data_IF_521418317195
#
_entry.id   IF_521418317195
#
_cell.length_a   1.000
_cell.length_b   1.000
_cell.length_c   1.000
_cell.angle_alpha   90.00
_cell.angle_beta   90.00
_cell.angle_gamma   90.00
#
_symmetry.space_group_name_H-M   'P 1'
#
loop_
_entity.id
_entity.type
_entity.pdbx_description
1 polymer ?
#
# COMPACT_ATOMS: atom_id res chain seq x y z
N UNK A 1 -7.36 -24.88 -15.52
CA UNK A 1 -6.61 -24.96 -14.27
C UNK A 1 -5.67 -23.57 -14.58
N UNK A 2 -6.32 -22.74 -13.83
CA UNK A 2 -6.04 -21.08 -14.20
C UNK A 2 -4.66 -21.06 -12.92
N UNK A 3 -3.76 -20.87 -14.13
CA UNK A 3 -2.36 -20.70 -13.13
C UNK A 3 -2.25 -18.64 -13.08
N UNK A 4 -1.87 -18.84 -11.34
CA UNK A 4 -1.39 -18.00 -10.76
C UNK A 4 -0.40 -17.33 -11.17
N UNK A 5 -0.55 -16.02 -11.79
CA UNK A 5 0.12 -15.61 -13.10
C UNK A 5 0.35 -13.82 -12.90
N UNK A 6 1.27 -13.46 -11.91
CA UNK A 6 2.36 -12.16 -12.31
C UNK A 6 1.51 -11.23 -11.41
N UNK A 7 2.09 -10.24 -10.45
CA UNK A 7 2.10 -9.06 -10.01
C UNK A 7 2.77 -7.33 -11.44
N UNK A 8 1.73 -7.14 -12.33
CA UNK A 8 2.43 -6.43 -13.30
C UNK A 8 1.65 -4.88 -12.42
N UNK A 9 2.92 -3.79 -12.47
CA UNK A 9 3.27 -2.87 -12.43
C UNK A 9 3.28 -2.02 -13.69
N UNK A 10 2.88 -1.25 -14.18
CA UNK A 10 3.88 -0.31 -15.10
C UNK A 10 4.63 0.64 -14.49
N UNK A 11 5.48 1.10 -14.58
CA UNK A 11 6.63 1.19 -13.95
C UNK A 11 8.13 0.77 -13.19
N UNK A 12 8.91 0.88 -13.71
CA UNK A 12 9.90 0.21 -12.83
C UNK A 12 9.59 0.46 -11.00
N UNK A 13 9.36 -0.48 -9.71
CA UNK A 13 9.63 -0.55 -8.67
C UNK A 13 10.21 1.06 -7.94
N UNK A 14 9.77 1.69 -8.07
CA UNK A 14 9.54 3.34 -8.42
C UNK A 14 9.40 4.31 -9.41
N UNK A 15 8.32 5.33 -9.20
CA UNK A 15 8.70 6.60 -9.71
C UNK A 15 7.89 6.77 -10.86
N UNK A 16 7.08 5.62 -11.62
CA UNK A 16 6.37 5.45 -12.76
C UNK A 16 5.09 6.39 -12.95
N UNK A 17 5.14 7.59 -12.40
CA UNK A 17 4.05 8.73 -12.81
C UNK A 17 3.99 8.73 -14.41
N UNK A 18 2.95 8.65 -14.97
CA UNK A 18 3.16 8.98 -16.53
C UNK A 18 3.36 10.73 -16.80
N UNK A 19 4.31 10.88 -17.81
CA UNK A 19 4.65 12.21 -18.16
C UNK A 19 3.69 13.27 -18.07
N UNK A 20 3.17 14.15 -17.04
CA UNK A 20 2.01 15.08 -17.16
C UNK A 20 1.24 14.94 -16.13
N UNK A 21 1.07 13.76 -15.71
CA UNK A 21 0.30 13.45 -14.61
C UNK A 21 0.38 14.10 -12.95
N UNK A 22 2.04 14.28 -12.92
CA UNK A 22 2.53 14.40 -11.86
C UNK A 22 2.75 13.62 -10.97
N UNK A 23 2.85 11.88 -11.51
CA UNK A 23 2.88 10.75 -10.92
C UNK A 23 1.74 9.82 -10.58
N UNK A 24 0.13 10.58 -11.14
CA UNK A 24 -1.16 9.99 -11.03
C UNK A 24 -0.96 9.05 -12.38
N UNK A 25 -1.77 7.70 -12.16
CA UNK A 25 -2.46 6.61 -12.95
C UNK A 25 -3.34 7.17 -13.47
N UNK A 26 -3.52 7.11 -15.31
CA UNK A 26 -4.55 7.81 -16.29
C UNK A 26 -5.55 6.30 -16.23
N UNK A 27 -6.65 6.05 -16.27
CA UNK A 27 -6.98 5.38 -16.41
C UNK A 27 -7.33 4.83 -17.50
N UNK A 28 -7.67 5.48 -18.49
CA UNK A 28 -8.06 4.93 -19.83
C UNK A 28 -6.52 4.08 -20.06
N UNK A 29 -5.05 4.60 -20.17
CA UNK A 29 -3.76 3.63 -19.93
C UNK A 29 -3.94 2.45 -19.01
N UNK A 30 -4.63 2.67 -18.16
CA UNK A 30 -5.18 1.56 -16.64
C UNK A 30 -5.83 0.56 -17.61
N UNK A 31 -6.58 0.90 -18.03
CA UNK A 31 -7.49 -0.34 -19.03
C UNK A 31 -7.02 -0.63 -20.06
N UNK A 32 -6.48 -0.06 -21.00
CA UNK A 32 -5.60 -0.93 -22.26
C UNK A 32 -4.69 -1.69 -21.69
N UNK A 33 -3.45 -1.11 -20.31
CA UNK A 33 -2.67 -2.22 -19.98
C UNK A 33 -3.00 -3.46 -19.43
N UNK A 34 -4.14 -3.72 -19.03
CA UNK A 34 -5.24 -4.70 -18.37
C UNK A 34 -5.37 -5.23 -19.48
N UNK A 35 -5.87 -4.63 -20.75
CA UNK A 35 -6.44 -5.88 -21.94
C UNK A 35 -5.37 -6.35 -22.19
N UNK A 36 -3.92 -5.79 -22.38
CA UNK A 36 -3.00 -6.13 -23.36
C UNK A 36 -2.20 -7.13 -22.29
N UNK A 37 -2.13 -7.08 -21.05
CA UNK A 37 -1.51 -8.09 -20.41
C UNK A 37 -2.48 -8.97 -19.31
N UNK A 38 -3.25 -9.37 -19.49
CA UNK A 38 -4.18 -10.01 -18.66
C UNK A 38 -3.83 -9.93 -17.11
N UNK A 39 -2.83 -9.15 -16.38
CA UNK A 39 -2.47 -9.18 -14.91
C UNK A 39 -4.07 -9.46 -14.15
N UNK A 40 -3.76 -10.15 -12.92
CA UNK A 40 -4.74 -10.37 -12.10
C UNK A 40 -4.94 -9.32 -10.82
N UNK A 41 -4.13 -8.77 -11.17
CA UNK A 41 -4.25 -7.05 -9.92
C UNK A 41 -3.82 -5.98 -10.98
N UNK A 42 -4.15 -4.77 -10.21
CA UNK A 42 -3.47 -3.77 -10.83
C UNK A 42 -2.53 -3.00 -9.42
N UNK A 43 -1.20 -2.18 -9.66
CA UNK A 43 -0.45 -1.53 -8.76
C UNK A 43 -1.50 0.19 -9.43
N UNK A 44 -1.56 1.11 -8.36
CA UNK A 44 -2.02 2.37 -9.11
C UNK A 44 -1.25 3.13 -7.99
N UNK A 45 -1.17 4.25 -8.67
CA UNK A 45 -0.51 5.74 -8.33
C UNK A 45 -1.50 6.95 -7.68
N UNK A 46 -2.08 7.27 -6.92
CA UNK A 46 -3.11 8.03 -6.39
C UNK A 46 -2.48 9.21 -5.68
N UNK A 47 -1.43 9.62 -5.53
CA UNK A 47 -0.42 10.52 -5.18
C UNK A 47 0.15 10.16 -3.56
N UNK A 48 0.00 8.68 -3.83
CA UNK A 48 1.15 8.12 -2.69
C UNK A 48 2.36 7.82 -3.16
N UNK A 49 3.44 7.88 -2.45
CA UNK A 49 4.57 8.16 -2.78
C UNK A 49 5.52 7.30 -1.57
N UNK A 50 6.77 6.30 -2.15
CA UNK A 50 7.33 5.45 -1.38
C UNK A 50 8.31 6.48 0.00
N UNK A 51 8.69 5.72 0.52
CA UNK A 51 9.60 6.25 2.06
C UNK A 51 8.51 7.33 3.15
N UNK A 52 9.50 8.05 3.68
CA UNK A 52 9.06 8.65 4.76
C UNK A 52 8.12 9.77 4.76
N UNK A 53 6.92 10.41 4.35
CA UNK A 53 6.71 11.82 3.98
C UNK A 53 6.59 12.63 5.01
N UNK A 54 7.36 13.61 4.40
CA UNK A 54 7.74 15.35 5.02
C UNK A 54 6.35 16.10 4.35
N UNK A 55 5.27 15.76 5.22
CA UNK A 55 3.81 16.56 4.94
C UNK A 55 2.87 15.61 4.78
N UNK A 56 1.11 15.90 4.86
CA UNK A 56 0.19 14.98 4.58
C UNK A 56 0.07 14.58 3.05
N UNK A 57 -0.07 13.41 3.24
CA UNK A 57 -0.44 12.43 2.19
C UNK A 57 -1.57 12.97 1.35
N UNK A 58 -1.45 13.39 0.11
CA UNK A 58 -3.13 14.05 -0.28
C UNK A 58 -3.46 12.68 -1.32
N UNK A 59 -4.64 12.18 -1.10
CA UNK A 59 -4.87 10.77 -1.88
C UNK A 59 -6.15 11.13 -2.92
N UNK A 60 -5.54 11.66 -4.08
CA UNK A 60 -6.94 11.44 -5.31
C UNK A 60 -8.11 10.44 -4.98
N UNK A 61 -9.18 10.69 -4.59
CA UNK A 61 -10.18 9.41 -4.06
C UNK A 61 -10.69 9.50 -5.03
N UNK A 62 -11.41 11.26 -5.77
CA UNK A 62 -11.90 10.82 -6.93
C UNK A 62 -11.18 10.08 -8.18
N UNK A 63 -9.82 10.21 -8.62
CA UNK A 63 -9.24 9.15 -9.67
C UNK A 63 -9.83 8.35 -9.32
N UNK A 64 -9.38 7.64 -7.79
CA UNK A 64 -9.25 5.95 -6.92
C UNK A 64 -10.99 5.36 -7.89
N UNK A 65 -11.82 6.04 -7.41
CA UNK A 65 -13.28 6.08 -7.82
C UNK A 65 -12.93 5.67 -9.18
N UNK A 66 -12.41 6.14 -10.10
CA UNK A 66 -12.99 5.63 -11.56
C UNK A 66 -12.16 4.24 -11.83
N UNK A 67 -10.55 4.06 -11.26
CA UNK A 67 -9.86 3.26 -10.95
C UNK A 67 -10.75 1.97 -10.55
N UNK A 68 -11.28 2.26 -9.74
CA UNK A 68 -12.25 1.34 -8.62
C UNK A 68 -13.00 0.40 -9.45
N UNK A 69 -13.46 0.37 -10.83
CA UNK A 69 -14.47 0.23 -11.69
C UNK A 69 -13.76 -0.61 -12.33
N UNK A 70 -12.46 -0.92 -12.46
CA UNK A 70 -11.84 -1.78 -13.12
C UNK A 70 -11.99 -3.33 -12.41
N UNK A 71 -11.82 -4.12 -13.67
CA UNK A 71 -12.45 -5.94 -13.36
C UNK A 71 -11.57 -6.47 -12.58
N UNK A 72 -10.38 -6.06 -11.89
CA UNK A 72 -9.41 -6.27 -11.17
C UNK A 72 -9.54 -5.43 -9.93
N UNK A 73 -8.69 -6.22 -8.64
CA UNK A 73 -8.39 -5.86 -7.75
C UNK A 73 -7.14 -4.76 -7.75
N UNK A 74 -7.26 -4.02 -7.15
CA UNK A 74 -6.27 -2.68 -6.86
C UNK A 74 -5.18 -2.67 -5.99
N UNK A 75 -4.08 -2.61 -5.93
CA UNK A 75 -2.99 -2.57 -4.98
C UNK A 75 -2.15 -0.89 -4.56
N UNK A 76 -2.46 -0.97 -3.67
CA UNK A 76 -1.81 0.10 -3.19
C UNK A 76 -0.25 -0.15 -2.52
N UNK A 77 0.26 0.50 -3.16
CA UNK A 77 2.14 1.01 -2.49
C UNK A 77 1.96 2.09 -1.27
N UNK A 78 2.73 2.12 -0.32
CA UNK A 78 2.65 3.08 0.47
C UNK A 78 1.66 4.03 0.79
N UNK A 79 1.04 3.00 2.11
CA UNK A 79 -0.28 4.01 2.55
C UNK A 79 0.29 3.96 4.01
N UNK A 80 1.38 4.68 4.03
CA UNK A 80 1.85 4.71 5.86
C UNK A 80 1.67 6.30 6.19
N UNK A 81 1.12 6.51 7.05
CA UNK A 81 0.74 7.75 7.87
C UNK A 81 -0.49 8.05 7.56
N UNK A 82 -1.78 7.26 6.68
CA UNK A 82 -2.74 7.08 6.20
C UNK A 82 -3.52 7.24 7.81
N UNK A 83 -4.37 7.99 7.86
CA UNK A 83 -5.94 8.07 8.83
C UNK A 83 -6.71 6.59 8.95
N UNK A 84 -7.32 6.02 10.21
CA UNK A 84 -8.00 5.05 9.88
C UNK A 84 -9.22 5.40 9.05
N UNK A 85 -9.71 6.82 8.50
CA UNK A 85 -10.69 6.96 7.69
C UNK A 85 -10.19 6.94 6.64
N UNK A 86 -8.89 7.02 5.99
CA UNK A 86 -8.51 7.23 4.58
C UNK A 86 -8.45 5.81 4.37
N UNK A 87 -7.60 4.95 5.64
CA UNK A 87 -7.75 3.59 4.76
C UNK A 87 -9.21 2.92 5.00
N UNK A 88 -9.90 3.02 5.08
CA UNK A 88 -11.89 2.94 4.96
C UNK A 88 -11.79 3.43 3.96
N UNK A 89 -11.54 4.52 3.31
CA UNK A 89 -11.71 4.99 2.04
C UNK A 89 -11.44 4.71 1.29
N UNK A 90 -10.00 4.43 1.23
CA UNK A 90 -9.23 2.94 0.07
C UNK A 90 -9.85 1.95 -0.16
N UNK A 91 -10.21 1.33 0.81
CA UNK A 91 -11.05 -0.13 0.37
C UNK A 91 -12.55 -0.24 0.23
N UNK A 92 -13.24 1.27 0.41
CA UNK A 92 -14.41 1.43 -0.07
C UNK A 92 -14.46 1.57 -1.63
N UNK A 93 -13.00 1.73 -2.47
CA UNK A 93 -12.80 2.17 -3.90
C UNK A 93 -12.10 1.18 -4.65
N UNK A 94 -12.16 -0.28 -4.26
CA UNK A 94 -11.54 -0.78 -4.92
C UNK A 94 -9.76 -1.63 -4.70
N UNK A 95 -9.51 -0.93 -3.47
CA UNK A 95 -7.99 -0.98 -2.88
C UNK A 95 -8.49 -2.59 -2.16
N UNK A 96 -7.68 -3.75 -2.65
CA UNK A 96 -7.72 -4.87 -2.25
C UNK A 96 -6.54 -5.56 -1.73
N UNK A 97 -5.18 -4.67 -1.80
CA UNK A 97 -4.17 -4.75 -1.31
C UNK A 97 -3.21 -3.94 -1.17
N UNK A 98 -2.53 -3.39 0.11
CA UNK A 98 -1.70 -2.74 0.62
C UNK A 98 -0.58 -3.20 1.13
N UNK A 99 0.69 -2.20 0.90
CA UNK A 99 1.40 -2.68 1.26
C UNK A 99 1.78 -1.58 2.58
N UNK A 100 2.79 -2.72 3.52
CA UNK A 100 2.99 -1.79 4.75
C UNK A 100 4.43 -1.91 5.40
N UNK A 101 5.33 -1.83 4.33
CA UNK A 101 6.80 -2.12 4.52
C UNK A 101 7.61 -0.82 5.32
N UNK A 102 7.22 0.42 5.02
CA UNK A 102 7.61 1.36 5.73
C UNK A 102 6.79 1.50 7.23
N UNK A 103 5.91 1.08 8.15
CA UNK A 103 5.32 1.57 9.11
C UNK A 103 6.19 0.25 9.72
N UNK A 104 6.42 -0.93 9.50
CA UNK A 104 6.96 -2.02 9.70
C UNK A 104 7.97 -0.91 10.87
N UNK A 105 8.80 -0.99 9.65
CA UNK A 105 10.57 -0.67 9.52
C UNK A 105 10.33 0.12 10.93
N UNK A 106 9.29 1.61 10.63
CA UNK A 106 9.07 2.69 11.58
C UNK A 106 8.90 2.04 13.44
N UNK A 107 8.24 1.22 12.85
CA UNK A 107 7.67 0.47 14.51
C UNK A 107 8.37 0.06 15.22
N UNK A 108 9.72 -1.02 13.89
CA UNK A 108 10.81 -1.45 14.74
C UNK A 108 11.79 -1.24 15.54
N UNK A 109 11.89 0.47 14.70
CA UNK A 109 12.79 1.61 14.97
C UNK A 109 12.36 1.91 15.92
N UNK A 110 11.29 1.96 16.47
CA UNK A 110 10.45 2.79 17.78
C UNK A 110 10.74 2.07 18.68
N UNK A 111 10.62 0.68 18.42
CA UNK A 111 10.73 -0.75 19.56
C UNK A 111 11.78 -0.80 20.22
N UNK A 112 12.56 -0.81 19.36
CA UNK A 112 14.06 -0.96 19.46
C UNK A 112 14.86 0.40 20.11
N UNK A 113 14.11 1.36 20.29
CA UNK A 113 14.53 2.54 21.28
C UNK A 113 14.27 2.42 22.69
N UNK A 114 13.10 1.75 22.72
CA UNK A 114 11.99 1.69 23.70
C UNK A 114 12.33 0.41 25.11
N UNK A 115 12.66 -0.66 24.09
CA UNK A 115 12.89 -1.83 25.14
C UNK A 115 14.00 -1.79 25.72
N UNK A 116 14.28 -2.28 26.94
CA UNK A 116 15.19 -2.80 27.71
C UNK A 116 15.33 -4.17 27.38
N UNK A 117 16.40 -5.01 26.93
CA UNK A 117 16.38 -6.39 26.97
C UNK A 117 17.98 -6.68 27.52
N UNK A 118 18.07 -7.95 27.59
CA UNK A 118 19.40 -8.35 28.43
C UNK A 118 20.09 -9.35 27.12
N UNK A 119 19.04 -9.72 26.55
CA UNK A 119 19.75 -10.65 25.40
C UNK A 119 18.93 -10.16 24.05
N UNK A 120 19.22 -11.50 23.19
CA UNK A 120 19.33 -10.83 21.71
C UNK A 120 18.03 -11.73 21.50
N UNK A 121 17.79 -12.73 22.03
CA UNK A 121 16.33 -13.50 22.32
C UNK A 121 15.25 -12.51 22.66
N UNK A 122 15.22 -12.03 23.38
CA UNK A 122 14.03 -11.01 24.21
C UNK A 122 14.25 -9.65 23.71
N UNK A 123 15.51 -9.04 22.92
CA UNK A 123 15.22 -7.68 22.04
C UNK A 123 14.39 -8.60 20.80
N UNK A 124 14.73 -9.51 20.06
CA UNK A 124 14.25 -9.90 18.79
C UNK A 124 12.79 -10.28 19.12
N UNK A 125 12.43 -10.96 19.88
CA UNK A 125 10.93 -11.36 21.12
C UNK A 125 10.12 -9.98 20.96
N UNK A 126 10.74 -8.93 21.69
CA UNK A 126 9.90 -7.49 21.55
C UNK A 126 9.64 -7.20 20.11
N UNK A 127 10.54 -6.80 19.83
CA UNK A 127 10.31 -6.12 17.98
C UNK A 127 9.51 -7.49 17.54
N UNK A 128 9.34 -8.13 17.81
CA UNK A 128 8.51 -9.25 17.12
C UNK A 128 6.60 -9.26 17.16
N UNK A 129 6.70 -8.95 18.51
CA UNK A 129 5.45 -8.54 19.16
C UNK A 129 4.90 -6.99 18.42
N UNK A 130 5.67 -5.79 18.73
CA UNK A 130 5.35 -4.75 18.47
C UNK A 130 4.69 -5.00 16.53
N UNK A 131 5.73 -5.51 16.30
CA UNK A 131 5.58 -5.50 14.17
C UNK A 131 4.07 -6.09 14.09
N UNK A 132 3.78 -7.11 15.30
CA UNK A 132 2.89 -8.33 14.94
C UNK A 132 1.64 -7.08 15.50
N UNK A 133 1.52 -6.26 16.55
CA UNK A 133 0.65 -5.40 17.15
C UNK A 133 0.27 -4.53 15.91
N UNK A 134 1.42 -3.79 15.63
CA UNK A 134 0.95 -2.85 14.00
C UNK A 134 0.06 -3.51 13.12
N UNK A 135 0.57 -4.68 12.50
CA UNK A 135 -0.20 -5.31 11.73
C UNK A 135 -1.34 -5.84 12.01
N UNK A 136 -1.48 -6.46 13.20
CA UNK A 136 -3.02 -6.70 13.39
C UNK A 136 -3.92 -5.38 13.82
N UNK A 137 -3.42 -4.12 13.99
CA UNK A 137 -3.81 -3.00 14.10
C UNK A 137 -4.36 -2.57 12.85
N UNK A 138 -3.06 -2.43 11.40
CA UNK A 138 -3.95 -2.54 10.69
C UNK A 138 -4.54 -3.36 9.14
N UNK A 139 -4.80 -4.46 9.72
CA UNK A 139 -5.23 -5.89 9.26
C UNK A 139 -7.01 -5.50 9.95
N UNK A 140 -7.19 -4.78 11.19
CA UNK A 140 -8.57 -4.74 11.74
C UNK A 140 -9.16 -3.39 10.93
N UNK A 141 -8.33 -2.36 10.40
CA UNK A 141 -8.78 -0.90 9.91
C UNK A 141 -9.26 -1.50 8.28
N UNK A 142 -9.08 -2.63 7.23
CA UNK A 142 -9.06 -3.01 6.08
C UNK A 142 -10.05 -4.08 6.11
N UNK A 143 -10.42 -5.19 7.30
CA UNK A 143 -11.19 -6.36 7.23
C UNK A 143 -12.63 -5.95 8.07
N UNK A 144 -12.15 -5.15 9.17
CA UNK A 144 -13.80 -4.73 10.06
C UNK A 144 -14.27 -3.35 9.58
N UNK A 145 -14.80 -3.37 8.34
CA UNK A 145 -15.25 -1.97 7.91
C UNK A 145 -16.76 -3.27 6.89
#
# INVERSE_FOLDING_TARGET
GRRFGGWGGWGRLGGGGFPGTGGLQDPVEARRYLEETGVDALAVSIGTRHGLHKGPVRLNLPLLEELGQLPVPLVLHGASGLSPEEYRALVARGIRKINLYADLALEAASVLKKVEAEDYLSLMAAMKEGLKDLAMARMRLWWGS
#
